data_IF_591832595748
#
_entry.id   IF_591832595748
#
_cell.length_a   1.000
_cell.length_b   1.000
_cell.length_c   1.000
_cell.angle_alpha   90.00
_cell.angle_beta   90.00
_cell.angle_gamma   90.00
#
_symmetry.space_group_name_H-M   'P 1'
#
loop_
_entity.id
_entity.type
_entity.pdbx_description
1 polymer ?
#
# COMPACT_ATOMS: atom_id res chain seq x y z
N UNK A 1 -44.23 -1.79 -62.13
CA UNK A 1 -44.04 -2.84 -62.31
C UNK A 1 -42.12 -2.15 -61.71
N UNK A 2 -41.82 -3.36 -60.66
CA UNK A 2 -40.65 -3.03 -59.92
C UNK A 2 -39.48 -2.47 -60.53
N UNK A 3 -38.46 -1.60 -59.89
CA UNK A 3 -37.31 -2.21 -59.63
C UNK A 3 -36.38 -1.07 -58.40
N UNK A 4 -36.32 -1.72 -57.44
CA UNK A 4 -35.62 -1.27 -56.36
C UNK A 4 -33.92 -1.09 -56.83
N UNK A 5 -33.50 0.05 -56.09
CA UNK A 5 -32.10 0.22 -56.44
C UNK A 5 -31.25 0.12 -54.98
N UNK A 6 -30.91 -0.39 -54.65
CA UNK A 6 -30.21 -0.34 -53.26
C UNK A 6 -28.76 -0.06 -53.29
N UNK A 7 -28.86 1.47 -53.08
CA UNK A 7 -27.65 2.38 -52.78
C UNK A 7 -27.02 1.92 -51.44
N UNK A 8 -25.82 1.31 -51.42
CA UNK A 8 -25.24 0.67 -50.16
C UNK A 8 -24.44 1.97 -50.25
N UNK A 9 -24.84 3.04 -48.96
CA UNK A 9 -24.33 3.73 -48.48
C UNK A 9 -22.75 3.27 -47.34
N UNK A 10 -21.97 3.00 -47.83
CA UNK A 10 -20.90 2.58 -46.81
C UNK A 10 -20.93 4.00 -45.81
N UNK A 11 -21.04 4.03 -44.59
CA UNK A 11 -21.03 4.70 -43.45
C UNK A 11 -19.77 4.61 -43.06
N UNK A 12 -19.32 5.81 -43.54
CA UNK A 12 -17.52 6.11 -42.97
C UNK A 12 -17.83 6.49 -41.55
N UNK A 13 -17.98 5.59 -40.56
CA UNK A 13 -17.77 5.38 -38.99
C UNK A 13 -16.79 6.06 -38.99
N UNK A 14 -16.41 7.60 -39.06
CA UNK A 14 -15.06 8.16 -37.98
C UNK A 14 -15.01 7.37 -37.15
N UNK A 15 -14.15 6.77 -36.65
CA UNK A 15 -13.95 6.53 -35.12
C UNK A 15 -13.29 7.30 -34.13
N UNK A 16 -14.41 7.73 -33.78
CA UNK A 16 -13.97 8.70 -32.69
C UNK A 16 -12.64 8.10 -31.58
N UNK A 17 -11.68 8.50 -31.62
CA UNK A 17 -10.70 8.16 -30.89
C UNK A 17 -10.36 8.95 -29.98
N UNK A 18 -12.06 9.37 -29.19
CA UNK A 18 -11.53 9.99 -28.00
C UNK A 18 -12.17 9.00 -26.58
N UNK A 19 -11.95 7.90 -27.01
CA UNK A 19 -11.93 6.46 -25.75
C UNK A 19 -10.34 6.84 -25.07
N UNK A 20 -8.92 7.32 -25.44
CA UNK A 20 -7.55 7.33 -25.32
C UNK A 20 -7.81 8.12 -24.26
N UNK A 21 -7.79 9.10 -24.17
CA UNK A 21 -8.14 10.67 -23.51
C UNK A 21 -9.09 10.36 -22.24
N UNK A 22 -8.78 9.13 -21.39
CA UNK A 22 -8.68 9.19 -19.47
C UNK A 22 -8.57 10.96 -19.13
N UNK A 23 -8.92 11.52 -18.79
CA UNK A 23 -8.48 12.88 -18.75
C UNK A 23 -7.08 13.19 -18.10
N UNK A 24 -6.03 13.70 -18.55
CA UNK A 24 -4.66 13.73 -17.83
C UNK A 24 -5.12 14.23 -16.77
N UNK A 25 -5.66 15.26 -16.31
CA UNK A 25 -6.02 15.66 -15.10
C UNK A 25 -7.18 14.74 -14.32
N UNK A 26 -7.92 14.15 -14.80
CA UNK A 26 -8.58 13.04 -14.02
C UNK A 26 -7.31 11.92 -13.37
N UNK A 27 -6.57 11.48 -14.18
CA UNK A 27 -5.52 11.17 -13.64
C UNK A 27 -4.44 11.17 -12.78
N UNK A 28 -4.20 12.65 -12.92
CA UNK A 28 -3.45 13.52 -12.06
C UNK A 28 -3.98 13.80 -11.12
N UNK A 29 -5.10 13.93 -10.83
CA UNK A 29 -6.08 14.29 -9.66
C UNK A 29 -6.34 12.93 -8.48
N UNK A 30 -6.28 11.95 -9.44
CA UNK A 30 -6.63 10.65 -8.33
C UNK A 30 -5.11 10.36 -7.72
N UNK A 31 -4.04 10.48 -8.70
CA UNK A 31 -2.52 10.05 -8.30
C UNK A 31 -2.30 11.47 -7.65
N UNK A 32 -3.13 12.46 -7.47
CA UNK A 32 -2.56 13.70 -6.41
C UNK A 32 -3.33 13.86 -5.23
N UNK A 33 -4.77 12.87 -5.11
CA UNK A 33 -5.20 12.28 -4.18
C UNK A 33 -4.67 11.86 -2.79
N UNK A 34 -4.39 13.11 -1.98
CA UNK A 34 -3.34 12.75 -1.15
C UNK A 34 -4.47 11.47 -0.06
N UNK A 35 -4.56 10.49 0.12
CA UNK A 35 -5.30 9.42 1.48
C UNK A 35 -4.34 9.75 2.81
N UNK A 36 -5.41 9.43 3.77
CA UNK A 36 -4.35 9.23 4.59
C UNK A 36 -3.34 8.47 5.24
N UNK A 37 -3.27 7.20 4.25
CA UNK A 37 -2.42 6.57 3.98
C UNK A 37 -0.82 6.94 3.38
N UNK A 38 -1.46 7.71 2.40
CA UNK A 38 -0.30 8.30 1.12
C UNK A 38 0.61 9.19 2.62
N UNK A 39 -0.02 9.84 3.52
CA UNK A 39 0.74 10.68 4.30
C UNK A 39 1.42 10.24 5.62
N UNK A 40 0.70 9.11 5.98
CA UNK A 40 1.44 7.97 6.44
C UNK A 40 2.85 7.39 6.46
N UNK A 41 2.40 6.70 4.98
CA UNK A 41 3.57 6.34 4.78
C UNK A 41 4.42 7.28 4.02
N UNK A 42 4.19 8.69 3.63
CA UNK A 42 5.52 9.73 3.49
C UNK A 42 6.19 9.61 4.93
N UNK A 43 5.03 9.66 6.09
CA UNK A 43 6.24 10.13 6.84
C UNK A 43 6.68 8.82 7.40
N UNK A 44 6.70 7.73 7.62
CA UNK A 44 7.18 6.36 7.09
C UNK A 44 8.43 6.62 6.52
N UNK A 45 8.44 6.96 5.30
CA UNK A 45 9.99 6.99 4.33
C UNK A 45 10.96 8.35 4.93
N UNK A 46 10.53 9.40 5.54
CA UNK A 46 10.84 10.47 5.88
C UNK A 46 12.21 9.96 6.96
N UNK A 47 11.20 9.44 8.37
CA UNK A 47 11.95 8.94 9.34
C UNK A 47 13.13 8.01 8.78
N UNK A 48 12.57 6.63 8.25
CA UNK A 48 13.71 5.55 7.38
C UNK A 48 14.83 6.48 6.61
N UNK A 49 14.27 7.39 5.93
CA UNK A 49 15.47 7.58 5.13
C UNK A 49 16.63 8.56 5.59
N UNK A 50 16.49 9.17 7.03
CA UNK A 50 17.32 9.57 8.09
C UNK A 50 18.35 8.32 8.35
N UNK A 51 18.63 6.84 8.32
CA UNK A 51 19.40 5.96 8.61
C UNK A 51 18.68 4.74 8.22
N UNK A 52 18.87 4.61 6.37
CA UNK A 52 18.59 4.07 5.66
C UNK A 52 18.99 1.94 6.02
N UNK A 53 19.78 1.81 6.96
CA UNK A 53 21.01 0.57 7.28
C UNK A 53 20.35 0.33 8.55
N UNK A 54 19.24 1.01 9.21
CA UNK A 54 18.70 0.36 10.28
C UNK A 54 17.63 -0.63 10.51
N UNK A 55 18.05 -1.39 11.20
CA UNK A 55 17.12 -2.67 11.31
C UNK A 55 16.07 -2.47 12.46
N UNK A 56 16.68 -2.41 13.60
CA UNK A 56 15.63 -1.93 14.97
C UNK A 56 15.36 -0.23 15.71
N UNK A 57 14.74 0.28 15.71
CA UNK A 57 14.51 1.03 16.08
C UNK A 57 13.96 0.54 17.56
N UNK A 58 14.41 0.73 18.53
CA UNK A 58 14.23 1.05 19.85
C UNK A 58 14.17 2.37 20.70
N UNK A 59 12.94 2.38 20.75
CA UNK A 59 11.63 3.51 21.66
C UNK A 59 11.06 2.96 22.75
N UNK A 60 11.00 2.82 24.27
CA UNK A 60 10.34 2.24 25.02
C UNK A 60 9.34 2.94 25.74
N UNK A 61 8.11 2.75 25.73
CA UNK A 61 7.38 3.81 26.41
C UNK A 61 6.24 4.53 25.44
N UNK A 62 7.15 4.55 23.68
CA UNK A 62 6.53 4.98 22.85
C UNK A 62 5.55 4.50 21.72
N UNK A 63 4.84 5.57 20.38
CA UNK A 63 3.92 4.72 19.50
C UNK A 63 4.89 4.09 18.49
N UNK A 64 4.53 3.18 18.13
CA UNK A 64 5.29 2.70 16.90
C UNK A 64 5.22 3.55 15.48
N UNK A 65 6.45 3.05 14.58
CA UNK A 65 5.89 3.81 13.14
C UNK A 65 5.51 3.18 11.81
N UNK A 66 4.67 3.84 11.62
CA UNK A 66 3.26 2.81 10.73
C UNK A 66 3.56 3.48 9.31
N UNK A 67 3.33 2.45 8.49
CA UNK A 67 3.78 2.20 7.24
C UNK A 67 2.01 2.86 6.63
N UNK A 68 0.91 2.16 7.18
CA UNK A 68 -0.29 2.98 6.77
C UNK A 68 -0.98 2.59 7.27
N UNK A 69 -2.58 3.52 7.34
CA UNK A 69 -3.62 3.37 8.40
C UNK A 69 -3.85 1.91 8.48
N UNK A 70 -3.99 1.32 7.62
CA UNK A 70 -4.58 -0.49 7.34
C UNK A 70 -3.96 -1.33 8.39
N UNK A 71 -4.54 -2.09 9.16
CA UNK A 71 -3.96 -3.68 9.77
C UNK A 71 -2.66 -2.91 11.03
N UNK A 72 -3.46 -1.62 11.75
CA UNK A 72 -2.94 -1.12 13.07
C UNK A 72 -3.83 -2.43 13.90
N UNK A 73 -2.74 -2.84 14.99
CA UNK A 73 -3.67 -3.98 15.99
C UNK A 73 -4.19 -2.56 16.73
N UNK A 74 -5.71 -3.17 17.07
CA UNK A 74 -6.38 -2.76 18.47
C UNK A 74 -6.00 -2.58 19.42
N UNK A 75 -5.73 -2.11 20.15
CA UNK A 75 -5.04 -2.26 21.71
C UNK A 75 -5.93 -3.31 22.46
N UNK A 76 -7.46 -3.39 22.26
CA UNK A 76 -8.13 -4.29 22.92
C UNK A 76 -7.86 -6.24 22.18
N UNK A 77 -7.48 -5.92 20.65
CA UNK A 77 -6.37 -7.67 20.29
C UNK A 77 -5.39 -8.11 20.63
N UNK A 78 -4.25 -6.80 21.65
CA UNK A 78 -2.96 -7.25 22.18
C UNK A 78 -3.33 -7.85 23.72
N UNK A 79 -2.87 -9.02 23.43
CA UNK A 79 -3.20 -10.32 24.68
C UNK A 79 -2.86 -9.26 25.90
N UNK A 80 -3.26 -9.62 26.99
CA UNK A 80 -3.09 -9.45 28.19
C UNK A 80 -1.59 -10.01 28.77
N UNK A 81 -0.60 -8.98 29.90
CA UNK A 81 0.31 -9.87 30.32
C UNK A 81 -0.79 -11.03 31.29
N UNK A 82 -0.20 -12.20 31.46
CA UNK A 82 -0.87 -13.23 32.53
C UNK A 82 -0.27 -12.21 33.79
N UNK A 83 0.56 -11.61 33.95
CA UNK A 83 0.56 -11.00 35.27
C UNK A 83 0.07 -9.22 35.71
N UNK A 84 -1.01 -9.20 34.75
CA UNK A 84 -2.16 -7.91 34.58
C UNK A 84 -0.82 -6.45 34.60
N UNK A 85 0.05 -6.91 34.15
CA UNK A 85 0.90 -5.74 33.73
C UNK A 85 0.64 -4.89 32.28
N UNK A 86 0.27 -3.64 31.85
CA UNK A 86 0.09 -3.43 30.91
C UNK A 86 1.78 -3.89 29.85
N UNK A 87 0.98 -4.06 28.49
CA UNK A 87 2.39 -4.04 27.49
C UNK A 87 2.27 -2.63 27.38
N UNK A 88 3.54 -2.82 27.60
CA UNK A 88 3.90 -1.66 26.49
C UNK A 88 4.95 -1.88 25.33
N UNK A 89 4.92 -0.88 24.25
CA UNK A 89 5.34 -0.57 22.98
C UNK A 89 7.55 -0.33 23.59
N UNK A 90 7.87 -1.38 22.92
CA UNK A 90 9.52 -1.23 23.46
C UNK A 90 10.35 -0.65 21.75
N UNK A 91 10.09 -1.51 20.94
CA UNK A 91 10.62 -1.45 19.71
C UNK A 91 10.55 -2.16 18.56
N UNK A 92 11.00 -1.65 17.56
CA UNK A 92 10.16 -2.33 16.40
C UNK A 92 11.22 -2.61 15.15
N UNK A 93 11.09 -3.89 14.60
CA UNK A 93 12.02 -4.06 13.80
C UNK A 93 11.88 -3.42 11.82
N UNK A 94 12.66 -3.07 11.39
CA UNK A 94 12.60 -1.66 10.87
C UNK A 94 12.66 -3.54 8.97
N UNK A 95 11.76 -2.72 8.34
CA UNK A 95 12.22 -3.47 6.99
C UNK A 95 12.89 -4.06 5.73
N UNK A 96 14.24 -2.83 6.66
CA UNK A 96 15.81 -3.42 6.17
C UNK A 96 16.25 -4.19 6.55
N UNK A 97 15.73 -4.81 7.93
CA UNK A 97 15.85 -6.21 8.01
C UNK A 97 16.25 -7.14 7.03
N UNK A 98 14.78 -7.15 5.94
CA UNK A 98 14.65 -8.25 5.54
C UNK A 98 15.39 -8.33 4.20
N UNK A 99 15.41 -6.86 3.76
CA UNK A 99 17.14 -6.41 2.75
C UNK A 99 18.55 -7.47 3.29
N UNK A 100 19.05 -7.71 4.26
CA UNK A 100 20.02 -8.34 4.99
C UNK A 100 19.59 -9.77 5.03
N UNK A 101 18.54 -9.98 5.41
CA UNK A 101 18.66 -11.74 5.23
C UNK A 101 17.60 -11.82 3.69
N UNK A 102 18.75 -12.56 3.29
CA UNK A 102 19.04 -12.82 1.46
C UNK A 102 17.48 -14.24 2.08
N UNK A 103 16.45 -13.88 1.93
CA UNK A 103 15.37 -14.68 1.79
C UNK A 103 14.90 -14.62 0.47
N UNK A 104 15.52 -15.07 0.02
CA UNK A 104 15.24 -15.03 -1.41
C UNK A 104 13.95 -16.05 -2.01
N UNK A 105 13.84 -17.27 -1.33
CA UNK A 105 13.01 -18.47 -1.89
C UNK A 105 11.82 -18.24 -0.75
N UNK A 106 10.58 -17.83 -1.65
CA UNK A 106 9.12 -18.29 -1.36
C UNK A 106 8.57 -18.99 -0.47
N UNK A 107 9.51 -19.92 -0.24
CA UNK A 107 8.95 -21.34 0.65
C UNK A 107 9.74 -20.97 2.56
N UNK A 108 10.44 -20.05 2.74
CA UNK A 108 11.25 -19.76 3.89
C UNK A 108 10.48 -18.53 4.28
N UNK A 109 9.25 -18.63 4.10
CA UNK A 109 8.44 -17.22 5.20
C UNK A 109 8.61 -16.99 6.56
N UNK A 110 9.20 -16.36 7.14
CA UNK A 110 9.52 -15.85 7.88
C UNK A 110 8.04 -15.24 8.83
N UNK A 111 7.07 -16.56 8.79
CA UNK A 111 5.70 -16.11 9.44
C UNK A 111 5.93 -16.67 10.77
N UNK A 112 6.28 -15.66 11.50
CA UNK A 112 6.52 -15.53 12.95
C UNK A 112 5.45 -14.81 13.67
N UNK A 113 3.91 -15.07 13.31
CA UNK A 113 2.61 -14.61 13.40
C UNK A 113 1.99 -16.29 13.09
N UNK A 114 2.19 -17.45 13.37
CA UNK A 114 1.28 -18.68 13.17
C UNK A 114 0.71 -18.69 14.70
N UNK A 115 -0.19 -18.50 15.40
CA UNK A 115 -1.28 -18.43 16.39
C UNK A 115 -0.97 -20.16 16.42
N UNK A 116 -0.77 -20.40 17.87
CA UNK A 116 -0.64 -21.65 18.82
C UNK A 116 -1.05 -21.78 20.11
#
# INVERSE_FOLDING_TARGET
>A
MSASKQKSRCFKGEIDLTSSYLDKNELEDMALHETEDTKVFQKFKERTAMEPHQVLRYCRGSFPLWASTDNQPDEEKIPKCPCGAKQIFEFQVMPQLLNDLKVDSPGDSVDTCTDS
#
